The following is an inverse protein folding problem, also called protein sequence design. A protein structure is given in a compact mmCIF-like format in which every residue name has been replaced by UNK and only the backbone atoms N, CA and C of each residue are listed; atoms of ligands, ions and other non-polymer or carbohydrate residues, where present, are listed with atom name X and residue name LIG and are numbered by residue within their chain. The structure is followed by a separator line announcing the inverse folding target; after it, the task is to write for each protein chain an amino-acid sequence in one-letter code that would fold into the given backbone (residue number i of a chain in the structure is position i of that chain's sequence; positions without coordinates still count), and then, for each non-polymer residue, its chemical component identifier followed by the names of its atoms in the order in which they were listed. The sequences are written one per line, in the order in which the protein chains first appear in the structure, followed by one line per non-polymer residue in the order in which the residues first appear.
data_IF_060966983984
#
_entry.id   IF_060966983984
#
_cell.length_a   1.000
_cell.length_b   1.000
_cell.length_c   1.000
_cell.angle_alpha   90.00
_cell.angle_beta   90.00
_cell.angle_gamma   90.00
#
_symmetry.space_group_name_H-M   'P 1'
#
loop_
_entity.id
_entity.type
_entity.pdbx_description
1 polymer ?
#
# COMPACT_ATOMS: atom_id res chain seq x y z
N UNK A 1 5.77 -93.15 46.94
CA UNK A 1 5.61 -92.14 47.65
C UNK A 1 6.34 -90.60 47.04
N UNK A 2 5.44 -89.81 47.48
CA UNK A 2 5.75 -88.01 47.15
C UNK A 2 5.35 -87.85 45.65
N UNK A 3 3.99 -87.08 45.57
CA UNK A 3 3.65 -85.67 45.71
C UNK A 3 4.38 -84.75 44.78
N UNK A 4 3.10 -84.52 44.30
CA UNK A 4 2.92 -83.03 43.67
C UNK A 4 3.90 -81.89 43.68
N UNK A 5 3.84 -81.56 42.63
CA UNK A 5 3.78 -79.67 42.19
C UNK A 5 3.35 -78.73 40.69
N UNK A 6 3.06 -78.03 40.52
CA UNK A 6 1.80 -77.85 39.71
C UNK A 6 2.10 -76.97 38.54
N UNK A 7 1.53 -77.20 37.37
CA UNK A 7 1.42 -76.35 35.95
C UNK A 7 1.06 -74.80 36.30
N UNK A 8 1.93 -74.07 36.67
CA UNK A 8 0.74 -72.63 36.43
C UNK A 8 1.06 -72.44 34.95
N UNK A 9 -0.12 -71.61 34.56
CA UNK A 9 -0.01 -71.26 33.40
C UNK A 9 0.50 -70.20 33.30
N UNK A 10 1.09 -69.55 31.90
CA UNK A 10 1.77 -68.79 31.78
C UNK A 10 0.66 -67.02 32.04
N UNK A 11 0.97 -66.36 33.09
CA UNK A 11 -0.21 -65.27 32.45
C UNK A 11 -0.18 -64.38 31.31
N UNK A 12 -1.22 -64.66 30.96
CA UNK A 12 -2.01 -63.98 29.53
C UNK A 12 -0.45 -62.72 29.04
N UNK A 13 -0.24 -63.22 27.65
CA UNK A 13 0.22 -62.08 26.74
C UNK A 13 -0.69 -61.62 26.81
N UNK A 14 -0.28 -60.12 27.46
CA UNK A 14 -1.73 -58.79 27.10
C UNK A 14 -1.52 -58.48 25.45
N UNK A 15 -3.24 -58.20 25.66
CA UNK A 15 -2.47 -58.07 23.94
C UNK A 15 -2.55 -56.00 23.42
N UNK A 16 -0.97 -56.28 23.19
CA UNK A 16 -0.68 -54.82 23.17
C UNK A 16 -0.73 -54.53 21.60
N UNK A 17 -1.74 -55.34 20.80
CA UNK A 17 -1.88 -54.94 19.42
C UNK A 17 -2.72 -52.87 18.92
N UNK A 18 -3.30 -53.30 19.74
CA UNK A 18 -4.82 -52.01 20.00
C UNK A 18 -3.45 -50.72 20.46
N UNK A 19 -2.82 -50.98 21.10
CA UNK A 19 -1.97 -49.42 21.60
C UNK A 19 -1.00 -48.99 20.54
N UNK A 20 -0.28 -49.63 20.32
CA UNK A 20 0.59 -49.59 18.88
C UNK A 20 -0.16 -48.77 17.74
N UNK A 21 -1.53 -49.18 17.88
CA UNK A 21 -2.17 -48.79 16.59
C UNK A 21 -2.59 -46.75 17.12
N UNK A 22 -3.50 -47.02 17.95
CA UNK A 22 -3.68 -45.70 18.71
C UNK A 22 -2.71 -44.89 18.53
N UNK A 23 -1.25 -45.38 19.27
CA UNK A 23 -0.27 -44.52 19.17
C UNK A 23 0.48 -43.87 17.39
N UNK A 24 0.29 -44.96 16.93
CA UNK A 24 0.82 -44.47 15.20
C UNK A 24 -0.45 -43.38 14.82
N UNK A 25 -2.14 -43.76 15.14
CA UNK A 25 -2.97 -43.04 14.79
C UNK A 25 -2.93 -41.49 15.28
N UNK A 26 -2.17 -41.21 16.65
CA UNK A 26 -1.79 -39.83 17.29
C UNK A 26 -0.98 -39.57 16.38
N UNK A 27 0.07 -40.14 15.85
CA UNK A 27 1.56 -39.41 15.05
C UNK A 27 0.98 -39.17 14.23
N UNK A 28 -0.02 -39.63 13.46
CA UNK A 28 -0.46 -39.56 11.89
C UNK A 28 -1.37 -38.07 12.09
N UNK A 29 -2.02 -38.07 13.39
CA UNK A 29 -3.15 -36.99 13.74
C UNK A 29 -1.95 -35.61 13.86
N UNK A 30 -1.25 -35.90 14.71
CA UNK A 30 -0.20 -34.30 15.16
C UNK A 30 0.45 -34.17 13.75
N UNK A 31 1.48 -35.09 13.03
CA UNK A 31 1.99 -34.79 11.70
C UNK A 31 1.18 -34.12 10.67
N UNK A 32 -0.51 -34.86 10.46
CA UNK A 32 -1.14 -33.82 9.70
C UNK A 32 -1.89 -32.40 9.92
N UNK A 33 -1.64 -32.01 11.47
CA UNK A 33 -2.24 -30.75 12.08
C UNK A 33 -1.11 -30.12 11.69
N UNK A 34 0.42 -30.47 12.14
CA UNK A 34 1.83 -30.01 11.62
C UNK A 34 1.61 -29.46 10.28
N UNK A 35 1.25 -30.17 9.41
CA UNK A 35 1.63 -30.09 7.90
C UNK A 35 0.23 -29.09 7.35
N UNK A 36 -0.87 -29.31 8.07
CA UNK A 36 -2.35 -28.05 7.55
C UNK A 36 -1.45 -26.74 8.44
N UNK A 37 -0.71 -26.83 9.46
CA UNK A 37 -0.52 -25.21 10.15
C UNK A 37 0.55 -24.65 9.00
N UNK A 38 1.58 -25.59 8.60
CA UNK A 38 2.42 -25.13 7.46
C UNK A 38 2.65 -24.59 6.66
N UNK A 39 1.31 -25.15 5.93
CA UNK A 39 0.51 -24.97 4.62
C UNK A 39 -0.19 -23.92 4.34
N UNK A 40 -0.84 -23.63 5.45
CA UNK A 40 -1.47 -22.15 5.90
C UNK A 40 -0.78 -21.53 6.15
N UNK A 41 0.47 -21.21 6.82
CA UNK A 41 1.67 -19.84 6.84
C UNK A 41 2.48 -19.84 5.99
N UNK A 42 2.47 -20.71 4.73
CA UNK A 42 3.32 -20.77 3.68
C UNK A 42 2.72 -20.01 2.52
N UNK A 43 1.75 -20.17 2.41
CA UNK A 43 0.17 -19.42 1.35
C UNK A 43 0.17 -18.23 2.24
N UNK A 44 0.28 -17.68 3.49
CA UNK A 44 0.39 -16.59 4.36
C UNK A 44 1.16 -15.77 3.42
N UNK A 45 2.37 -16.35 3.78
CA UNK A 45 3.85 -15.63 3.27
C UNK A 45 4.19 -15.29 1.72
N UNK A 46 3.54 -16.62 0.60
CA UNK A 46 3.41 -16.23 -0.20
C UNK A 46 2.98 -15.37 -0.65
N UNK A 47 1.46 -15.03 -0.50
CA UNK A 47 0.28 -13.75 -0.42
C UNK A 47 1.27 -12.78 0.05
N UNK A 48 2.00 -12.61 1.33
CA UNK A 48 2.25 -11.20 1.47
C UNK A 48 3.93 -10.69 0.51
N UNK A 49 4.94 -11.85 0.60
CA UNK A 49 5.98 -11.77 -0.47
C UNK A 49 5.65 -10.75 -1.84
N UNK A 50 4.53 -11.48 -2.55
CA UNK A 50 3.29 -11.29 -3.96
C UNK A 50 3.25 -9.89 -3.87
N UNK A 51 2.66 -9.61 -2.49
CA UNK A 51 2.40 -8.09 -2.52
C UNK A 51 2.67 -7.12 -2.30
N UNK A 52 4.09 -7.51 -1.22
CA UNK A 52 5.01 -6.86 -1.12
C UNK A 52 6.03 -6.41 -2.86
N UNK A 53 5.93 -7.73 -3.34
CA UNK A 53 6.92 -7.16 -4.68
C UNK A 53 5.74 -6.33 -5.32
N UNK A 54 4.61 -6.26 -5.75
CA UNK A 54 3.77 -6.07 -6.73
C UNK A 54 3.33 -4.79 -6.28
N UNK A 55 3.50 -4.03 -4.76
CA UNK A 55 3.99 -2.99 -4.20
C UNK A 55 5.30 -2.08 -4.53
N UNK A 56 6.16 -2.56 -4.33
CA UNK A 56 8.00 -2.03 -4.66
C UNK A 56 7.77 -1.96 -6.55
N UNK A 57 6.91 -2.74 -7.39
CA UNK A 57 7.17 -2.55 -8.58
C UNK A 57 6.14 -1.35 -9.07
N UNK A 58 5.04 -1.19 -7.92
CA UNK A 58 3.94 -0.22 -8.65
C UNK A 58 4.63 1.01 -8.01
N UNK A 59 5.57 1.39 -7.13
CA UNK A 59 6.26 2.48 -6.60
C UNK A 59 7.59 2.73 -7.24
N UNK A 60 8.06 1.83 -7.85
CA UNK A 60 8.73 2.27 -9.13
C UNK A 60 8.74 3.08 -9.94
N UNK A 61 7.37 2.03 -10.80
CA UNK A 61 6.72 2.53 -11.93
C UNK A 61 6.11 4.09 -11.93
N UNK A 62 5.66 4.39 -10.64
CA UNK A 62 5.16 5.72 -10.48
C UNK A 62 6.56 6.56 -10.43
N UNK A 63 7.56 6.49 -9.90
CA UNK A 63 9.06 6.77 -9.26
C UNK A 63 9.06 7.21 -11.08
N UNK A 64 9.25 6.32 -11.96
CA UNK A 64 9.61 6.25 -13.54
C UNK A 64 9.01 7.32 -14.32
N UNK A 65 7.62 7.45 -14.09
CA UNK A 65 6.74 8.34 -14.26
C UNK A 65 7.04 10.15 -13.82
N UNK A 66 7.19 9.97 -12.69
CA UNK A 66 7.64 10.97 -11.92
C UNK A 66 8.67 11.89 -12.35
N UNK A 67 9.73 10.98 -12.56
CA UNK A 67 11.49 11.16 -13.56
C UNK A 67 11.20 11.74 -14.79
N UNK A 68 10.12 10.80 -15.54
CA UNK A 68 10.16 10.80 -17.17
C UNK A 68 9.51 12.56 -16.92
N UNK A 69 8.50 12.84 -16.62
CA UNK A 69 7.86 13.96 -16.44
C UNK A 69 8.94 15.69 -15.99
N UNK A 70 9.81 14.96 -14.74
CA UNK A 70 11.13 16.27 -14.83
C UNK A 70 11.65 16.49 -15.81
N UNK A 71 12.05 15.16 -16.48
CA UNK A 71 12.97 14.93 -17.94
C UNK A 71 11.99 15.96 -18.88
N UNK A 72 10.88 16.07 -19.04
CA UNK A 72 9.73 16.68 -19.78
C UNK A 72 10.09 18.14 -19.65
N UNK A 73 9.65 18.22 -17.97
CA UNK A 73 9.54 20.00 -17.35
C UNK A 73 10.98 19.98 -17.71
N UNK A 74 12.45 19.52 -17.27
CA UNK A 74 14.07 20.40 -17.76
C UNK A 74 14.20 20.38 -19.45
N UNK A 75 13.23 19.45 -20.31
CA UNK A 75 13.26 19.76 -21.79
C UNK A 75 12.36 21.66 -21.89
N UNK A 76 11.21 21.50 -21.38
CA UNK A 76 10.95 22.62 -21.98
C UNK A 76 11.05 23.83 -21.41
N UNK A 77 11.75 23.68 -19.97
CA UNK A 77 12.36 24.86 -19.75
C UNK A 77 13.45 25.64 -20.52
N UNK A 78 14.30 24.65 -21.18
CA UNK A 78 15.48 25.17 -21.77
C UNK A 78 15.12 25.91 -23.62
N UNK A 79 13.97 24.80 -23.71
CA UNK A 79 13.57 25.28 -25.19
C UNK A 79 12.19 25.97 -24.93
N UNK A 80 11.73 26.58 -24.28
CA UNK A 80 10.13 27.14 -24.20
C UNK A 80 10.48 28.42 -22.34
N UNK A 81 11.47 28.79 -22.51
CA UNK A 81 11.45 29.33 -21.11
C UNK A 81 11.03 30.73 -20.82
N UNK A 82 10.30 31.35 -21.36
CA UNK A 82 9.37 32.64 -21.66
C UNK A 82 7.71 32.58 -21.13
N UNK A 83 6.97 31.46 -21.48
CA UNK A 83 5.53 31.13 -21.21
C UNK A 83 5.51 29.66 -20.79
N UNK A 84 4.88 29.35 -19.68
CA UNK A 84 4.28 28.26 -19.39
C UNK A 84 2.70 28.16 -19.72
N UNK A 85 2.62 27.59 -20.93
CA UNK A 85 0.93 27.27 -20.93
C UNK A 85 0.31 26.16 -21.38
N UNK A 86 -0.94 25.67 -20.84
CA UNK A 86 -2.03 24.59 -21.26
C UNK A 86 -2.10 23.71 -22.54
N UNK A 87 -1.46 25.01 -23.42
CA UNK A 87 -1.28 24.11 -25.11
C UNK A 87 0.43 23.71 -25.14
N UNK A 88 1.27 23.60 -24.38
CA UNK A 88 2.50 23.03 -24.58
C UNK A 88 2.33 21.54 -24.26
N UNK A 89 3.20 21.00 -24.63
CA UNK A 89 3.62 19.42 -24.95
C UNK A 89 3.63 18.87 -23.61
N UNK A 90 3.83 19.69 -22.37
CA UNK A 90 4.11 19.04 -20.79
C UNK A 90 2.60 18.66 -19.99
N UNK A 91 1.85 19.31 -20.77
CA UNK A 91 0.44 20.15 -20.14
C UNK A 91 -0.63 18.94 -20.73
N UNK A 92 -0.17 18.24 -22.21
CA UNK A 92 -0.76 16.98 -22.44
C UNK A 92 -1.05 15.45 -21.62
N UNK A 93 -2.17 14.66 -21.86
CA UNK A 93 -2.19 13.49 -20.73
C UNK A 93 -1.31 12.71 -21.10
N UNK A 94 -0.02 11.77 -20.41
CA UNK A 94 0.45 10.92 -20.79
C UNK A 94 -0.27 9.15 -21.31
N UNK A 95 -0.71 9.25 -22.30
CA UNK A 95 -1.68 8.02 -22.38
C UNK A 95 -0.84 6.68 -21.83
N UNK A 96 -1.65 5.27 -21.70
CA UNK A 96 -1.20 4.50 -20.77
C UNK A 96 0.00 3.79 -21.74
N UNK A 97 1.39 3.63 -20.75
CA UNK A 97 2.52 3.31 -21.65
C UNK A 97 2.92 2.05 -21.01
N UNK A 98 3.04 0.75 -21.67
CA UNK A 98 3.15 -0.39 -20.88
C UNK A 98 4.64 -0.12 -20.57
N UNK A 99 4.97 -0.57 -19.34
CA UNK A 99 6.80 -0.13 -18.67
C UNK A 99 6.88 -1.95 -17.86
N UNK A 100 7.50 -2.90 -18.24
CA UNK A 100 7.65 -4.14 -17.64
C UNK A 100 5.90 -4.73 -17.90
N UNK A 101 5.69 -5.01 -16.58
CA UNK A 101 4.46 -5.55 -16.07
C UNK A 101 3.31 -5.15 -15.60
N UNK A 102 3.47 -3.52 -15.77
CA UNK A 102 2.75 -2.34 -15.81
C UNK A 102 2.42 -1.72 -16.74
N UNK A 103 1.06 -0.92 -16.00
CA UNK A 103 0.56 0.09 -17.44
C UNK A 103 1.18 1.80 -16.56
N UNK A 104 2.04 2.46 -16.91
CA UNK A 104 1.85 3.54 -16.64
C UNK A 104 0.89 4.90 -16.83
N UNK A 105 0.09 5.87 -16.63
CA UNK A 105 -0.48 7.21 -17.22
C UNK A 105 -0.43 8.10 -16.08
N UNK A 106 -0.69 9.65 -16.85
CA UNK A 106 -0.92 10.60 -16.30
C UNK A 106 -0.75 11.52 -16.71
N UNK A 107 -0.69 12.83 -15.78
CA UNK A 107 -0.92 14.43 -16.39
C UNK A 107 0.30 14.99 -15.60
N UNK A 108 0.14 16.13 -15.93
CA UNK A 108 0.92 17.43 -15.61
C UNK A 108 0.11 18.19 -15.67
N UNK A 109 0.20 19.00 -13.86
CA UNK A 109 -0.65 20.47 -13.65
C UNK A 109 0.13 21.09 -13.32
N UNK A 110 -0.40 22.48 -13.88
CA UNK A 110 0.54 24.14 -12.96
C UNK A 110 -0.44 24.52 -12.47
N UNK A 111 0.13 23.92 -10.58
CA UNK A 111 -0.54 24.51 -9.84
C UNK A 111 -0.55 25.94 -9.50
N UNK A 112 -0.06 26.97 -9.93
CA UNK A 112 0.28 27.95 -10.08
C UNK A 112 -1.46 28.79 -10.64
N UNK A 113 -2.24 28.35 -11.37
CA UNK A 113 -4.24 28.20 -11.88
C UNK A 113 -4.68 28.05 -10.62
N UNK A 114 -4.29 27.93 -9.41
CA UNK A 114 -4.75 27.83 -7.98
C UNK A 114 -4.42 28.94 -7.19
N UNK A 115 -5.29 29.00 -6.36
CA UNK A 115 -5.51 30.08 -5.24
C UNK A 115 -4.04 29.80 -4.37
N UNK A 116 -3.19 30.09 -3.92
CA UNK A 116 -2.15 30.01 -3.32
C UNK A 116 -2.39 30.16 -1.95
N UNK A 117 -2.81 29.36 -0.86
CA UNK A 117 -3.49 29.43 0.35
C UNK A 117 -2.34 29.90 1.12
N UNK A 118 -1.12 29.26 1.22
CA UNK A 118 0.32 29.85 1.82
C UNK A 118 0.24 30.75 1.61
N UNK A 119 -0.30 31.70 0.76
CA UNK A 119 0.23 33.65 0.59
C UNK A 119 -0.85 34.49 1.14
N UNK A 120 -1.92 33.45 1.86
CA UNK A 120 -2.84 34.60 2.60
C UNK A 120 -2.40 35.41 3.61
N UNK A 121 -1.34 34.72 4.51
CA UNK A 121 -0.39 35.39 5.26
C UNK A 121 0.48 35.63 5.08
N UNK A 122 1.46 36.94 5.54
CA UNK A 122 2.97 37.62 5.37
C UNK A 122 3.53 36.25 6.62
N UNK A 123 4.23 35.14 5.88
CA UNK A 123 5.29 34.39 6.80
C UNK A 123 5.71 35.07 7.63
N UNK A 124 6.12 36.65 7.17
CA UNK A 124 7.62 36.55 8.13
C UNK A 124 6.87 37.59 9.16
N UNK A 125 5.07 38.34 8.98
CA UNK A 125 4.79 39.46 9.63
C UNK A 125 3.36 38.60 10.23
N UNK A 126 3.00 37.88 10.01
CA UNK A 126 2.27 36.95 10.91
C UNK A 126 0.39 37.72 10.14
N UNK A 127 0.65 38.83 9.50
CA UNK A 127 -0.50 39.45 9.07
C UNK A 127 -0.54 39.61 7.97
N UNK A 128 -2.57 39.27 8.19
CA UNK A 128 -3.61 38.92 7.28
C UNK A 128 -3.04 39.92 5.76
N UNK A 129 -3.07 39.06 4.61
CA UNK A 129 -2.87 39.63 3.03
C UNK A 129 -4.59 40.09 2.79
N UNK A 130 -4.96 41.07 3.23
CA UNK A 130 -6.34 41.34 3.14
C UNK A 130 -7.18 40.87 1.50
N UNK A 131 -6.28 41.58 0.23
CA UNK A 131 -6.60 41.67 -1.03
C UNK A 131 -6.60 39.71 -1.16
N UNK A 132 -5.87 38.54 -0.88
CA UNK A 132 -5.86 37.43 -0.97
C UNK A 132 -6.75 36.77 -0.16
N UNK A 133 -7.10 37.30 0.81
CA UNK A 133 -8.20 36.57 1.81
C UNK A 133 -9.76 37.26 0.73
N UNK A 134 -10.10 38.55 0.28
CA UNK A 134 -11.12 38.76 -0.53
C UNK A 134 -11.23 38.13 -1.53
N UNK A 135 -9.99 37.52 -2.16
CA UNK A 135 -10.12 36.60 -3.56
C UNK A 135 -10.72 35.40 -3.40
N UNK A 136 -9.86 34.75 -2.19
CA UNK A 136 -10.95 33.77 -1.69
C UNK A 136 -12.22 33.44 -1.41
N UNK A 137 -12.29 34.72 -0.49
CA UNK A 137 -13.82 34.55 0.09
C UNK A 137 -14.52 34.33 -1.41
N UNK A 138 -14.12 35.32 -2.66
CA UNK A 138 -15.12 35.89 -3.38
C UNK A 138 -15.03 34.09 -4.31
N UNK A 139 -14.16 33.56 -3.93
CA UNK A 139 -14.52 31.80 -4.37
C UNK A 139 -15.06 31.52 -4.13
N UNK A 140 -15.03 31.29 -2.70
CA UNK A 140 -15.77 30.48 -2.02
C UNK A 140 -17.48 30.80 -2.08
N UNK A 141 -18.33 32.35 -2.39
CA UNK A 141 -19.59 32.29 -2.44
C UNK A 141 -19.23 32.15 -4.06
N UNK A 142 -18.48 32.44 -4.82
CA UNK A 142 -19.08 31.97 -6.52
C UNK A 142 -19.11 30.30 -6.57
N UNK A 143 -18.50 29.36 -5.76
CA UNK A 143 -18.66 28.08 -5.13
C UNK A 143 -19.55 27.82 -4.47
N UNK A 144 -20.71 28.40 -4.30
CA UNK A 144 -21.92 28.34 -3.20
C UNK A 144 -21.20 27.65 -1.79
N UNK A 145 -19.68 27.53 -1.50
CA UNK A 145 -18.91 27.50 -0.08
C UNK A 145 -19.52 28.13 0.71
N UNK A 146 -19.60 27.99 2.27
CA UNK A 146 -19.68 29.39 3.18
C UNK A 146 -18.12 30.04 3.36
N UNK A 147 -18.16 31.45 2.70
CA UNK A 147 -17.16 32.42 2.93
C UNK A 147 -16.34 32.61 4.22
N UNK A 148 -16.85 32.38 5.53
CA UNK A 148 -16.51 32.45 6.56
C UNK A 148 -15.66 31.32 7.22
N UNK A 149 -15.29 30.55 6.43
CA UNK A 149 -14.37 29.18 6.41
C UNK A 149 -12.88 29.92 6.09
N UNK A 150 -12.82 30.81 5.19
CA UNK A 150 -11.29 31.38 5.18
C UNK A 150 -11.19 32.50 6.09
N UNK A 151 -11.65 33.03 7.11
CA UNK A 151 -11.49 33.45 8.53
C UNK A 151 -10.69 32.28 8.90
N UNK A 152 -10.92 30.66 9.42
CA UNK A 152 -10.15 29.34 9.81
C UNK A 152 -9.16 29.40 8.98
N UNK A 153 -8.97 29.51 7.89
CA UNK A 153 -7.93 28.93 6.62
C UNK A 153 -6.54 30.08 7.13
N UNK A 154 -7.26 31.05 7.69
CA UNK A 154 -6.11 32.17 8.06
C UNK A 154 -5.42 31.82 9.37
N UNK A 155 -6.88 31.66 10.40
CA UNK A 155 -5.90 31.88 11.60
C UNK A 155 -5.07 30.35 12.32
N UNK A 156 -5.04 29.59 10.60
CA UNK A 156 -4.21 28.26 10.74
C UNK A 156 -2.71 27.89 10.83
#
# INVERSE_FOLDING_TARGET
MKRLLPKHPGTGLRNQNGFALLLSLLIVVLLVIIIFEADYQIRADLRAAGNFRDDLKAEYLARSGISAGEALLKDDAKNSAAYDGVDEFWAAAIPEYPLGDGLLSGFIVDEERKININKLVNQSTGKVIQKRQDQLMRLFELLEINPDLTDAIVDW
#
